data_IF_129617576880
#
_entry.id   IF_129617576880
#
_cell.length_a   1.000
_cell.length_b   1.000
_cell.length_c   1.000
_cell.angle_alpha   90.00
_cell.angle_beta   90.00
_cell.angle_gamma   90.00
#
_symmetry.space_group_name_H-M   'P 1'
#
loop_
_entity.id
_entity.type
_entity.pdbx_description
1 polymer ?
#
# COMPACT_ATOMS: atom_id res chain seq x y z
N UNK A 1 -18.09 -37.32 48.81
CA UNK A 1 -16.51 -36.26 48.44
C UNK A 1 -15.56 -37.00 47.36
N UNK A 2 -15.63 -35.33 46.58
CA UNK A 2 -15.40 -35.78 44.94
C UNK A 2 -14.22 -34.30 45.24
N UNK A 3 -12.94 -34.71 45.61
CA UNK A 3 -11.92 -33.75 44.95
C UNK A 3 -11.30 -34.13 44.22
N UNK A 4 -11.48 -33.05 42.69
CA UNK A 4 -11.03 -32.41 41.52
C UNK A 4 -10.13 -32.00 41.75
N UNK A 5 -8.76 -32.35 41.41
CA UNK A 5 -7.24 -31.59 41.32
C UNK A 5 -7.43 -30.09 40.90
N UNK A 6 -7.60 -28.70 41.62
CA UNK A 6 -7.48 -27.84 40.63
C UNK A 6 -6.01 -27.64 40.07
N UNK A 7 -6.10 -27.12 38.79
CA UNK A 7 -4.43 -27.17 38.44
C UNK A 7 -3.86 -26.32 39.19
N UNK A 8 -2.23 -26.67 39.26
CA UNK A 8 -1.77 -25.61 39.38
C UNK A 8 -1.38 -25.01 38.38
N UNK A 9 -1.10 -23.10 38.82
CA UNK A 9 -1.53 -22.20 38.30
C UNK A 9 -0.85 -21.67 36.80
N UNK A 10 -0.98 -22.48 35.79
CA UNK A 10 -0.77 -22.49 33.94
C UNK A 10 -1.98 -21.17 34.00
N UNK A 11 -1.19 -19.88 33.31
CA UNK A 11 -2.03 -18.85 33.10
C UNK A 11 -1.78 -19.24 31.61
N UNK A 12 -2.80 -19.79 31.26
CA UNK A 12 -2.60 -20.08 29.34
C UNK A 12 -3.42 -18.76 28.46
N UNK A 13 -2.27 -17.74 27.79
CA UNK A 13 -3.09 -16.48 27.07
C UNK A 13 -2.85 -17.31 25.77
N UNK A 14 -4.53 -17.15 25.31
CA UNK A 14 -5.17 -17.71 23.76
C UNK A 14 -4.39 -16.65 23.02
N UNK A 15 -3.99 -16.89 22.05
CA UNK A 15 -3.95 -15.59 21.08
C UNK A 15 -4.88 -16.21 19.81
N UNK A 16 -5.78 -14.99 19.17
CA UNK A 16 -6.47 -15.57 18.21
C UNK A 16 -5.36 -15.37 16.85
N UNK A 17 -4.77 -16.32 16.50
CA UNK A 17 -3.81 -15.55 15.13
C UNK A 17 -4.44 -15.39 13.85
N UNK A 18 -5.74 -16.06 13.69
CA UNK A 18 -6.44 -16.71 12.47
C UNK A 18 -6.94 -15.67 12.08
N UNK A 19 -7.38 -14.36 13.18
CA UNK A 19 -8.01 -12.65 12.57
C UNK A 19 -6.40 -12.14 11.42
N UNK A 20 -5.05 -12.32 12.01
CA UNK A 20 -4.33 -11.39 11.86
C UNK A 20 -2.80 -12.47 10.87
N UNK A 21 -2.92 -12.09 9.75
CA UNK A 21 -2.29 -13.16 9.14
C UNK A 21 -0.14 -12.85 8.94
N UNK A 22 -0.57 -11.34 9.90
CA UNK A 22 1.29 -10.68 9.36
C UNK A 22 1.72 -10.99 10.91
N UNK A 23 0.82 -11.35 12.12
CA UNK A 23 1.73 -12.05 12.91
C UNK A 23 2.03 -13.05 12.61
N UNK A 24 3.38 -13.40 12.65
CA UNK A 24 3.84 -14.82 12.58
C UNK A 24 4.20 -15.70 14.33
N UNK A 25 4.54 -17.01 13.94
CA UNK A 25 5.10 -17.55 15.14
C UNK A 25 6.51 -16.93 15.69
N UNK A 26 7.22 -16.56 14.81
CA UNK A 26 8.45 -16.45 14.72
C UNK A 26 8.22 -14.73 15.54
N UNK A 27 7.95 -13.48 14.62
CA UNK A 27 7.71 -12.35 14.58
C UNK A 27 7.03 -11.97 16.82
N UNK A 28 5.95 -12.91 17.18
CA UNK A 28 5.82 -13.30 18.27
C UNK A 28 7.05 -13.75 19.73
N UNK A 29 7.39 -14.23 18.85
CA UNK A 29 8.85 -15.32 19.84
C UNK A 29 10.08 -14.29 19.94
N UNK A 30 10.18 -13.35 19.00
CA UNK A 30 10.92 -12.13 19.11
C UNK A 30 10.38 -11.46 19.73
N UNK A 31 9.53 -10.68 19.96
CA UNK A 31 8.65 -9.43 20.71
C UNK A 31 8.65 -10.27 22.36
N UNK A 32 8.39 -11.17 22.28
CA UNK A 32 8.50 -11.88 23.84
C UNK A 32 9.62 -11.78 24.21
N UNK A 33 10.72 -12.30 23.55
CA UNK A 33 12.04 -12.83 23.32
C UNK A 33 12.67 -11.23 24.33
N UNK A 34 12.20 -10.25 23.45
CA UNK A 34 12.41 -9.00 24.14
C UNK A 34 12.24 -8.36 25.37
N UNK A 35 11.04 -8.80 25.78
CA UNK A 35 10.66 -8.55 27.17
C UNK A 35 11.65 -9.15 28.29
N UNK A 36 12.55 -10.41 27.95
CA UNK A 36 13.73 -10.74 28.74
C UNK A 36 14.68 -10.32 28.08
N UNK A 37 15.22 -10.26 27.15
CA UNK A 37 16.57 -9.17 26.88
C UNK A 37 16.06 -8.27 25.67
N UNK A 38 17.01 -7.49 25.43
CA UNK A 38 16.95 -6.16 24.30
C UNK A 38 18.14 -7.06 22.94
N UNK A 39 18.77 -7.99 23.34
CA UNK A 39 19.38 -8.99 22.21
C UNK A 39 18.78 -9.10 21.54
N UNK A 40 17.71 -9.67 21.60
CA UNK A 40 16.56 -10.08 20.05
C UNK A 40 16.41 -9.03 18.85
N UNK A 41 16.66 -7.98 19.24
CA UNK A 41 16.29 -7.28 18.63
C UNK A 41 17.27 -7.37 17.09
N UNK A 42 18.53 -8.32 17.13
CA UNK A 42 19.44 -8.66 16.21
C UNK A 42 19.11 -9.79 15.44
N UNK A 43 17.90 -10.41 16.09
CA UNK A 43 16.98 -11.14 14.90
C UNK A 43 15.80 -10.30 13.66
N UNK A 44 15.96 -8.86 14.10
CA UNK A 44 15.26 -9.01 13.04
C UNK A 44 15.76 -8.26 11.84
N UNK A 45 14.96 -8.84 11.00
CA UNK A 45 15.72 -8.55 9.01
C UNK A 45 14.25 -8.01 8.26
N UNK A 46 14.46 -7.95 7.44
CA UNK A 46 13.06 -7.01 6.83
C UNK A 46 12.20 -7.95 6.14
N UNK A 47 12.55 -9.35 6.20
CA UNK A 47 11.52 -10.21 5.87
C UNK A 47 10.59 -10.11 7.11
N UNK A 48 11.17 -10.40 8.41
CA UNK A 48 10.14 -10.80 9.71
C UNK A 48 10.21 -9.10 10.08
N UNK A 49 10.52 -7.95 9.87
CA UNK A 49 10.43 -6.85 10.82
C UNK A 49 8.68 -6.47 10.91
N UNK A 50 7.59 -6.41 9.45
CA UNK A 50 6.07 -6.69 9.56
C UNK A 50 5.38 -7.83 10.55
N UNK A 51 6.06 -8.79 10.67
CA UNK A 51 5.49 -9.63 11.64
C UNK A 51 5.85 -9.05 13.00
N UNK A 52 7.45 -8.84 13.41
CA UNK A 52 7.72 -8.30 15.03
C UNK A 52 7.26 -6.94 15.20
N UNK A 53 6.68 -6.00 14.18
CA UNK A 53 6.00 -4.99 14.41
C UNK A 53 4.50 -5.16 14.70
N UNK A 54 3.71 -6.09 13.39
CA UNK A 54 2.26 -6.63 14.31
C UNK A 54 2.47 -6.99 15.58
N UNK A 55 3.51 -8.55 15.89
CA UNK A 55 3.39 -8.95 17.34
C UNK A 55 3.97 -7.77 18.23
N UNK A 56 4.95 -6.88 18.44
CA UNK A 56 4.93 -5.88 18.78
C UNK A 56 3.58 -4.62 19.56
N UNK A 57 3.13 -4.19 18.59
CA UNK A 57 2.06 -3.90 18.65
C UNK A 57 0.08 -4.88 18.99
N UNK A 58 0.54 -5.85 18.45
CA UNK A 58 -0.40 -6.86 19.24
C UNK A 58 0.06 -6.74 21.58
N UNK A 59 0.79 -7.19 21.87
CA UNK A 59 1.15 -7.17 22.56
C UNK A 59 1.37 -5.97 23.81
N UNK A 60 1.63 -4.86 22.95
CA UNK A 60 1.71 -3.49 23.26
C UNK A 60 2.53 -3.28 24.49
N UNK A 61 2.90 -1.89 24.73
CA UNK A 61 4.39 -1.48 25.99
C UNK A 61 5.65 -1.37 25.33
N UNK A 62 6.18 -2.16 23.93
CA UNK A 62 7.15 -2.09 23.57
C UNK A 62 7.83 -1.21 22.26
N UNK A 63 7.64 0.31 22.75
CA UNK A 63 7.68 1.49 21.61
C UNK A 63 8.98 1.15 20.93
N UNK A 64 9.80 1.04 21.79
CA UNK A 64 11.51 1.32 21.45
C UNK A 64 11.41 -0.27 20.21
N UNK A 65 10.65 -1.85 20.62
CA UNK A 65 10.78 -2.59 19.37
C UNK A 65 10.34 -2.51 18.04
N UNK A 66 8.88 -1.47 18.23
CA UNK A 66 7.94 -1.32 17.16
C UNK A 66 8.80 -0.63 16.61
N UNK A 67 9.49 0.90 16.84
CA UNK A 67 9.75 1.92 16.03
C UNK A 67 11.21 0.90 15.74
N UNK A 68 12.10 0.39 16.03
CA UNK A 68 12.76 -0.37 15.36
C UNK A 68 12.81 -0.85 14.40
N UNK A 69 11.69 -1.99 14.57
CA UNK A 69 11.28 -2.53 13.38
C UNK A 69 10.71 -1.72 12.37
N UNK A 70 9.45 -0.77 12.60
CA UNK A 70 9.50 0.13 11.97
C UNK A 70 10.47 1.24 10.56
N UNK A 71 11.76 0.87 11.50
CA UNK A 71 12.52 1.39 10.66
C UNK A 71 13.42 0.35 9.43
N UNK A 72 13.38 -0.98 10.00
CA UNK A 72 13.42 -1.73 9.02
C UNK A 72 12.20 -2.18 7.86
N UNK A 73 11.08 -1.71 7.95
CA UNK A 73 10.18 -1.92 7.11
C UNK A 73 10.53 -0.52 6.31
N UNK A 74 10.93 0.53 6.81
CA UNK A 74 10.91 1.29 6.12
C UNK A 74 11.73 1.75 4.98
N UNK A 75 13.24 1.02 5.30
CA UNK A 75 14.20 0.99 4.82
C UNK A 75 14.44 -0.55 3.82
N UNK A 76 13.45 -1.38 4.10
CA UNK A 76 13.06 -2.52 3.23
C UNK A 76 12.39 -2.03 1.52
N UNK A 77 11.65 -0.89 1.78
CA UNK A 77 10.53 -0.27 0.76
C UNK A 77 11.56 -0.47 -0.45
N UNK A 78 11.31 -1.68 -1.63
CA UNK A 78 12.05 -1.82 -2.95
C UNK A 78 11.68 -1.64 -4.18
N UNK A 79 11.94 -1.58 -5.29
CA UNK A 79 10.84 -1.87 -6.42
C UNK A 79 10.85 -3.30 -6.79
N UNK A 80 11.59 -4.12 -6.26
CA UNK A 80 10.85 -5.59 -6.16
C UNK A 80 10.11 -5.85 -5.28
N UNK A 81 9.94 -5.59 -4.10
CA UNK A 81 9.02 -5.50 -3.17
C UNK A 81 7.92 -4.86 -2.87
N UNK A 82 7.66 -3.92 -3.53
CA UNK A 82 6.53 -2.88 -3.67
C UNK A 82 5.63 -3.33 -3.79
N UNK A 83 4.90 -4.38 -4.62
CA UNK A 83 3.89 -4.88 -4.86
C UNK A 83 3.38 -5.89 -3.37
N UNK A 84 4.24 -6.15 -2.61
CA UNK A 84 3.68 -7.18 -1.21
C UNK A 84 3.15 -5.51 -0.58
N UNK A 85 4.12 -4.19 -0.38
CA UNK A 85 3.67 -3.07 0.15
C UNK A 85 2.13 -2.80 -0.39
N UNK A 86 2.43 -2.55 -1.79
CA UNK A 86 0.59 -2.29 -2.30
C UNK A 86 -0.64 -3.11 -1.63
N UNK A 87 -0.07 -4.52 -1.46
CA UNK A 87 -1.00 -5.66 -0.84
C UNK A 87 -1.24 -4.91 0.51
N UNK A 88 -0.41 -4.66 0.98
CA UNK A 88 -0.72 -4.32 2.81
C UNK A 88 -1.05 -3.06 2.49
N UNK A 89 -1.46 -1.96 1.81
CA UNK A 89 -1.74 -0.91 1.83
C UNK A 89 -3.31 -0.98 1.49
N UNK A 90 -3.53 -1.50 0.83
CA UNK A 90 -4.51 -2.10 0.33
C UNK A 90 -5.45 -2.30 1.54
N UNK A 91 -4.89 -3.76 2.28
CA UNK A 91 -5.55 -3.80 3.59
C UNK A 91 -5.52 -2.43 4.49
N UNK A 92 -4.88 -1.47 4.49
CA UNK A 92 -5.14 -0.74 5.22
C UNK A 92 -6.46 0.07 5.23
N UNK A 93 -7.45 0.23 6.06
CA UNK A 93 -8.76 1.17 5.94
C UNK A 93 -8.05 2.07 5.79
N UNK A 94 -8.76 3.46 4.83
CA UNK A 94 -8.80 4.45 4.49
C UNK A 94 -9.04 5.49 5.77
N UNK A 95 -8.55 6.70 6.29
CA UNK A 95 -9.16 7.30 7.82
C UNK A 95 -10.70 7.64 6.40
N UNK A 96 -11.49 7.41 7.66
CA UNK A 96 -12.75 7.75 7.16
C UNK A 96 -13.37 9.56 6.68
N UNK A 97 -12.54 9.80 6.34
CA UNK A 97 -13.37 11.04 5.52
C UNK A 97 -15.05 11.13 5.64
N UNK A 98 -15.71 12.04 6.37
CA UNK A 98 -16.95 11.84 6.76
C UNK A 98 -17.94 11.86 5.53
N UNK A 99 -17.36 12.20 4.40
CA UNK A 99 -17.94 12.68 3.49
C UNK A 99 -18.75 11.89 2.06
N UNK A 100 -18.22 10.74 1.96
CA UNK A 100 -18.55 9.76 1.70
C UNK A 100 -20.20 8.50 1.62
N UNK A 101 -20.88 9.02 1.68
CA UNK A 101 -22.42 7.68 1.80
C UNK A 101 -21.75 6.11 2.09
N UNK A 102 -22.53 5.44 3.12
CA UNK A 102 -21.75 3.97 3.56
C UNK A 102 -22.16 3.40 2.80
N UNK A 103 -21.08 2.92 1.61
CA UNK A 103 -21.05 2.26 0.87
C UNK A 103 -20.62 0.89 1.71
N UNK A 104 -21.32 -0.11 1.48
CA UNK A 104 -21.41 -0.86 2.32
C UNK A 104 -20.17 -2.26 1.60
N UNK A 105 -19.02 -2.23 1.71
CA UNK A 105 -18.34 -2.79 0.94
C UNK A 105 -16.98 -2.76 1.50
N UNK A 106 -17.07 -3.90 2.60
CA UNK A 106 -15.83 -4.42 2.94
C UNK A 106 -16.29 -5.53 4.18
N UNK A 107 -16.28 -6.85 4.23
CA UNK A 107 -16.91 -7.72 5.63
C UNK A 107 -15.53 -8.23 6.16
N UNK A 108 -14.97 -7.99 5.73
CA UNK A 108 -13.36 -7.99 6.12
C UNK A 108 -12.89 -7.12 7.41
N UNK A 109 -12.74 -7.80 8.43
CA UNK A 109 -11.78 -6.61 9.34
C UNK A 109 -10.79 -6.60 8.83
N UNK A 110 -10.07 -5.06 9.42
CA UNK A 110 -9.59 -4.39 8.57
C UNK A 110 -7.83 -5.40 9.18
N UNK A 111 -7.74 -5.94 8.41
CA UNK A 111 -6.35 -7.03 8.52
C UNK A 111 -5.06 -6.49 8.85
N UNK A 112 -4.72 -5.05 9.41
CA UNK A 112 -3.69 -4.38 9.47
C UNK A 112 -4.01 -3.18 10.77
N UNK A 113 -5.16 -3.51 11.57
CA UNK A 113 -6.14 -2.57 12.40
C UNK A 113 -4.74 -2.53 13.37
N UNK A 114 -4.35 -3.98 13.96
CA UNK A 114 -3.11 -4.04 14.54
C UNK A 114 -1.66 -3.33 14.43
N UNK A 115 -1.31 -2.76 13.00
CA UNK A 115 -0.24 -1.86 12.96
C UNK A 115 -0.73 -0.34 13.87
N UNK A 116 -1.90 -0.31 14.36
CA UNK A 116 -2.12 1.17 14.80
C UNK A 116 -1.37 2.47 14.08
N UNK A 117 -0.83 3.72 14.49
CA UNK A 117 -0.42 4.18 14.04
C UNK A 117 0.77 4.32 12.93
N UNK A 118 1.42 2.61 13.09
CA UNK A 118 2.65 2.79 12.21
C UNK A 118 2.05 2.60 10.64
N UNK A 119 0.83 1.60 10.59
CA UNK A 119 0.17 1.50 9.49
C UNK A 119 -0.35 3.04 8.66
N UNK A 120 -0.78 3.91 9.07
CA UNK A 120 -0.28 4.90 8.19
C UNK A 120 0.71 5.51 8.05
N UNK A 121 1.87 5.96 8.75
CA UNK A 121 3.48 6.25 8.94
C UNK A 121 4.05 5.29 7.65
N UNK A 122 3.84 3.98 7.49
CA UNK A 122 4.36 2.91 6.30
C UNK A 122 3.64 3.25 5.33
N UNK A 123 2.54 3.76 5.15
CA UNK A 123 1.42 3.85 3.74
C UNK A 123 2.32 4.88 3.43
N UNK A 124 2.39 6.44 4.24
CA UNK A 124 3.01 7.26 3.54
C UNK A 124 4.30 7.07 3.07
N UNK A 125 5.27 6.48 3.63
CA UNK A 125 6.65 6.07 3.61
C UNK A 125 6.66 5.04 2.34
N UNK A 126 5.57 4.43 1.95
CA UNK A 126 5.14 3.46 0.47
C UNK A 126 4.88 4.90 -0.77
N UNK A 127 3.96 5.87 -0.42
CA UNK A 127 3.88 6.98 -0.88
C UNK A 127 4.96 7.69 -1.22
N UNK A 128 5.67 8.08 -0.39
CA UNK A 128 6.91 8.98 -0.76
C UNK A 128 7.49 8.60 -1.59
N UNK A 129 8.35 6.83 -1.22
CA UNK A 129 8.91 6.17 -1.85
C UNK A 129 8.38 5.97 -3.78
N UNK A 130 7.08 5.90 -4.00
CA UNK A 130 6.98 5.92 -4.90
C UNK A 130 6.28 7.64 -5.91
N UNK A 131 6.46 8.35 -5.20
CA UNK A 131 6.15 9.61 -6.00
C UNK A 131 7.71 10.35 -6.02
N UNK A 132 8.43 9.92 -5.27
CA UNK A 132 9.72 10.73 -5.34
C UNK A 132 11.03 10.11 -5.82
N UNK A 133 11.25 8.68 -4.90
CA UNK A 133 12.13 7.71 -4.71
C UNK A 133 12.21 7.09 -6.28
N UNK A 134 11.20 6.20 -6.81
CA UNK A 134 10.97 5.32 -7.79
C UNK A 134 11.29 5.66 -8.96
N UNK A 135 10.73 7.15 -8.85
CA UNK A 135 11.14 7.92 -10.68
C UNK A 135 12.40 8.38 -10.22
N UNK A 136 13.09 8.68 -9.52
CA UNK A 136 14.59 9.19 -9.43
C UNK A 136 15.46 7.82 -9.30
N UNK A 137 14.93 6.46 -8.92
CA UNK A 137 15.68 5.34 -9.01
C UNK A 137 15.92 4.91 -10.45
N UNK A 138 14.47 5.07 -10.80
CA UNK A 138 14.33 4.43 -12.72
C UNK A 138 15.19 5.47 -13.45
N UNK A 139 15.71 6.48 -13.26
CA UNK A 139 16.27 7.63 -13.85
C UNK A 139 15.96 7.84 -14.88
N UNK A 140 14.03 7.87 -14.96
CA UNK A 140 12.77 7.73 -16.04
C UNK A 140 13.30 9.29 -16.87
N UNK A 141 13.91 9.35 -17.84
CA UNK A 141 14.45 10.66 -18.69
C UNK A 141 15.41 11.32 -18.24
N UNK A 142 16.66 10.16 -17.89
CA UNK A 142 18.10 10.44 -18.00
C UNK A 142 18.95 9.67 -19.20
N UNK A 143 19.86 10.78 -19.46
CA UNK A 143 20.63 10.33 -20.33
C UNK A 143 21.00 8.60 -20.89
N UNK A 144 20.88 7.76 -19.94
CA UNK A 144 21.88 6.66 -19.84
C UNK A 144 20.58 5.31 -19.47
N UNK A 145 19.31 5.69 -20.21
CA UNK A 145 18.09 4.44 -19.79
C UNK A 145 18.42 3.64 -21.50
N UNK A 146 18.70 2.52 -21.11
CA UNK A 146 18.44 1.46 -22.29
C UNK A 146 17.28 1.28 -23.04
N UNK A 147 17.03 1.98 -24.49
CA UNK A 147 16.14 1.94 -25.61
C UNK A 147 15.89 0.49 -25.61
N UNK A 148 14.24 -0.18 -24.81
CA UNK A 148 13.79 -1.36 -24.76
C UNK A 148 13.14 -0.93 -26.72
N UNK A 149 13.17 -1.71 -27.92
CA UNK A 149 12.17 -1.78 -28.44
C UNK A 149 11.15 -1.99 -28.34
N UNK A 150 10.10 -0.87 -28.54
CA UNK A 150 8.28 -1.32 -28.16
C UNK A 150 8.10 -1.88 -29.94
N UNK A 151 7.06 -2.29 -29.37
CA UNK A 151 6.53 -3.19 -30.99
C UNK A 151 6.14 -2.35 -31.89
N UNK A 152 5.61 -0.81 -31.15
CA UNK A 152 5.11 0.38 -31.97
C UNK A 152 6.59 1.49 -32.79
N UNK A 153 7.56 1.00 -32.60
CA UNK A 153 8.84 1.80 -33.06
C UNK A 153 8.88 3.39 -32.50
N UNK A 154 8.63 3.35 -31.19
CA UNK A 154 8.47 4.30 -30.43
C UNK A 154 9.99 4.02 -29.57
N UNK A 155 10.82 4.66 -29.53
CA UNK A 155 11.81 4.50 -28.26
C UNK A 155 11.03 4.76 -27.00
N UNK A 156 11.01 3.26 -26.25
CA UNK A 156 10.30 3.71 -24.95
C UNK A 156 11.48 3.96 -23.95
N UNK A 157 11.89 4.53 -22.64
CA UNK A 157 12.59 4.48 -21.85
C UNK A 157 11.94 3.13 -20.89
N UNK A 158 12.62 2.26 -20.77
CA UNK A 158 12.69 1.05 -20.23
C UNK A 158 12.57 1.46 -18.57
N UNK A 159 13.20 2.56 -17.99
CA UNK A 159 12.37 2.92 -16.27
C UNK A 159 10.85 3.48 -16.53
N UNK A 160 10.67 4.30 -17.84
CA UNK A 160 9.19 4.51 -17.70
C UNK A 160 7.86 3.53 -17.60
N UNK A 161 8.32 1.99 -18.57
CA UNK A 161 7.83 1.28 -18.67
C UNK A 161 7.48 0.71 -17.12
N UNK A 162 8.74 0.00 -16.63
CA UNK A 162 8.91 -0.02 -15.55
C UNK A 162 7.79 0.81 -14.42
N UNK A 163 8.16 1.64 -14.49
CA UNK A 163 6.81 2.82 -13.54
C UNK A 163 5.76 2.47 -13.79
N UNK A 164 5.44 2.68 -15.40
CA UNK A 164 3.87 2.46 -16.11
C UNK A 164 3.41 0.86 -15.38
N UNK A 165 4.05 -0.26 -15.47
CA UNK A 165 3.66 -1.38 -14.46
C UNK A 165 3.56 -1.46 -13.68
N UNK A 166 4.35 -0.80 -12.37
CA UNK A 166 3.77 -0.63 -11.10
C UNK A 166 2.88 0.17 -10.67
N UNK A 167 2.84 1.22 -11.19
CA UNK A 167 1.49 2.18 -11.19
C UNK A 167 0.33 1.38 -11.61
N UNK A 168 0.18 0.87 -12.54
CA UNK A 168 -1.25 -0.26 -13.13
C UNK A 168 -1.46 -1.29 -11.67
N UNK A 169 -0.53 -1.55 -10.62
CA UNK A 169 -0.74 -2.19 -9.58
C UNK A 169 -1.30 -1.27 -8.10
N UNK A 170 -0.91 -0.41 -7.92
CA UNK A 170 -1.66 0.80 -7.06
C UNK A 170 -2.48 0.90 -6.93
N UNK A 171 -3.23 0.66 -5.43
CA UNK A 171 -4.77 1.11 -5.15
C UNK A 171 -5.09 2.29 -5.99
N UNK A 172 -6.51 2.84 -6.38
CA UNK A 172 -7.12 4.01 -6.87
C UNK A 172 -6.58 5.41 -6.43
N UNK A 173 -6.48 5.48 -5.09
CA UNK A 173 -6.79 6.57 -4.20
C UNK A 173 -5.39 6.94 -3.91
N UNK A 174 -4.29 6.16 -3.76
CA UNK A 174 -2.85 6.09 -4.54
C UNK A 174 -2.21 6.47 -5.02
N UNK A 175 -2.57 6.39 -6.42
CA UNK A 175 -2.73 6.31 -7.69
C UNK A 175 -3.28 7.84 -7.96
N UNK A 176 -4.53 7.92 -7.79
CA UNK A 176 -5.18 9.28 -7.88
C UNK A 176 -3.97 10.41 -7.27
N UNK A 177 -3.36 10.18 -5.98
CA UNK A 177 -3.10 11.00 -5.03
C UNK A 177 -1.68 11.45 -5.56
N UNK A 178 -0.92 10.11 -6.28
CA UNK A 178 0.50 10.22 -7.37
C UNK A 178 0.67 11.31 -8.07
N UNK A 179 -0.63 11.17 -9.12
CA UNK A 179 -0.36 11.79 -10.28
C UNK A 179 -1.17 13.12 -9.96
N UNK A 180 -1.63 13.31 -8.98
CA UNK A 180 -2.23 15.01 -8.76
C UNK A 180 -1.11 15.30 -7.42
N UNK A 181 -0.01 14.89 -7.19
CA UNK A 181 0.83 15.23 -6.58
C UNK A 181 2.03 16.64 -7.03
N UNK A 182 2.12 17.35 -6.49
CA UNK A 182 2.91 18.50 -7.04
C UNK A 182 4.50 17.72 -7.22
N UNK A 183 4.34 16.74 -6.63
CA UNK A 183 6.14 16.50 -6.12
C UNK A 183 6.44 15.49 -6.96
N UNK A 184 5.71 14.37 -7.79
CA UNK A 184 5.84 13.60 -8.98
C UNK A 184 6.32 14.35 -9.99
N UNK A 185 7.83 14.03 -9.98
CA UNK A 185 8.54 14.73 -11.07
C UNK A 185 8.41 13.81 -12.30
N UNK A 186 7.75 13.95 -13.37
CA UNK A 186 8.01 12.94 -14.37
C UNK A 186 8.60 14.02 -15.51
N UNK A 187 9.33 14.18 -15.51
CA UNK A 187 10.07 15.05 -16.63
C UNK A 187 9.18 16.03 -17.79
N UNK A 188 8.77 17.13 -16.78
CA UNK A 188 8.62 18.16 -17.24
C UNK A 188 7.89 19.00 -17.92
N UNK A 189 6.22 18.29 -17.83
CA UNK A 189 5.18 18.62 -18.51
C UNK A 189 4.17 18.16 -17.73
N UNK A 190 2.93 18.97 -17.52
CA UNK A 190 1.50 18.54 -17.42
C UNK A 190 1.24 17.42 -18.62
N UNK A 191 1.44 17.87 -19.99
CA UNK A 191 1.28 16.82 -20.86
C UNK A 191 1.65 15.56 -21.11
N UNK A 192 3.19 15.53 -20.21
CA UNK A 192 3.88 14.05 -20.28
C UNK A 192 3.26 13.42 -18.73
N UNK A 193 2.57 13.84 -18.04
CA UNK A 193 1.97 13.37 -16.82
C UNK A 193 0.77 13.36 -17.38
N UNK A 194 -0.40 13.88 -18.10
CA UNK A 194 -1.78 13.83 -18.72
C UNK A 194 -1.18 12.07 -19.49
N UNK A 195 -0.30 12.24 -19.90
CA UNK A 195 0.17 10.92 -21.02
C UNK A 195 0.22 9.58 -20.14
N UNK A 196 1.30 9.85 -19.13
CA UNK A 196 1.72 8.77 -18.17
C UNK A 196 0.18 8.20 -17.31
N UNK A 197 -0.25 8.64 -16.88
CA UNK A 197 -2.12 8.99 -16.59
C UNK A 197 -2.51 8.07 -17.47
N UNK A 198 -3.22 8.18 -18.35
CA UNK A 198 -3.63 7.69 -19.76
C UNK A 198 -3.23 6.31 -19.83
N UNK A 199 -1.29 5.64 -19.85
CA UNK A 199 -1.02 4.89 -20.65
C UNK A 199 -1.35 3.91 -19.22
N UNK A 200 -1.14 4.37 -17.65
CA UNK A 200 -1.27 3.83 -16.60
C UNK A 200 -2.97 3.54 -16.90
N UNK A 201 -3.38 4.15 -16.46
CA UNK A 201 -4.69 3.70 -16.99
C UNK A 201 -5.74 2.40 -17.58
N UNK A 202 -4.89 2.65 -18.65
CA UNK A 202 -5.38 1.71 -19.83
C UNK A 202 -4.62 0.31 -19.97
N UNK A 203 -3.65 0.35 -19.14
CA UNK A 203 -2.72 -1.05 -18.60
C UNK A 203 -3.79 -1.79 -17.46
N UNK A 204 -3.83 -0.29 -16.57
CA UNK A 204 -5.15 -0.98 -15.12
C UNK A 204 -6.21 -1.66 -15.92
N UNK A 205 -7.29 -1.34 -16.70
CA UNK A 205 -8.30 -1.65 -17.57
C UNK A 205 -8.42 -3.02 -17.81
N UNK A 206 -6.46 -3.41 -18.62
CA UNK A 206 -6.47 -5.11 -18.70
C UNK A 206 -6.19 -6.03 -17.40
N UNK A 207 -6.02 -4.78 -16.15
CA UNK A 207 -5.67 -5.49 -14.81
C UNK A 207 -6.79 -5.43 -13.68
N UNK A 208 -6.09 -5.40 -12.80
CA UNK A 208 -6.79 -4.98 -11.23
C UNK A 208 -8.32 -4.18 -11.68
N UNK A 209 -8.75 -3.26 -12.41
CA UNK A 209 -10.10 -2.17 -12.57
C UNK A 209 -10.74 -3.44 -13.26
N UNK A 210 -10.24 -4.74 -13.83
CA UNK A 210 -11.25 -5.44 -14.21
C UNK A 210 -12.42 -5.71 -13.59
N UNK A 211 -11.82 -6.46 -12.16
CA UNK A 211 -13.04 -6.94 -11.56
C UNK A 211 -13.29 -5.92 -10.30
N UNK A 212 -13.42 -4.90 -10.31
CA UNK A 212 -14.05 -4.01 -9.69
C UNK A 212 -14.88 -3.12 -10.23
N UNK A 213 -15.13 -3.16 -11.59
CA UNK A 213 -16.94 -2.88 -12.50
C UNK A 213 -16.36 -0.96 -12.17
N UNK A 214 -15.17 -0.66 -11.54
CA UNK A 214 -15.18 0.53 -11.72
C UNK A 214 -14.29 1.18 -13.15
N UNK A 215 -14.76 2.44 -13.82
CA UNK A 215 -14.10 3.23 -15.06
C UNK A 215 -13.32 4.62 -14.42
N UNK A 216 -11.72 4.25 -14.65
CA UNK A 216 -11.07 5.23 -14.00
C UNK A 216 -10.80 6.09 -15.40
N UNK A 217 -10.81 7.31 -14.89
CA UNK A 217 -10.36 8.13 -16.76
C UNK A 217 -9.48 9.54 -15.90
N UNK A 218 -8.80 10.21 -16.86
CA UNK A 218 -7.89 11.17 -16.52
C UNK A 218 -8.32 12.45 -16.96
N UNK A 219 -8.13 13.73 -16.63
CA UNK A 219 -8.57 14.49 -17.35
C UNK A 219 -7.94 16.20 -16.91
N UNK A 220 -7.82 16.80 -17.97
CA UNK A 220 -6.57 17.96 -17.75
C UNK A 220 -7.50 18.81 -17.53
N UNK A 221 -7.07 19.37 -16.47
CA UNK A 221 -8.11 20.65 -15.98
C UNK A 221 -7.62 22.19 -16.10
N UNK A 222 -8.20 22.84 -17.59
CA UNK A 222 -7.47 24.11 -17.51
C UNK A 222 -8.06 25.04 -16.63
N UNK A 223 -7.46 25.95 -15.72
CA UNK A 223 -8.25 27.25 -14.90
C UNK A 223 -8.19 27.49 -13.37
N UNK A 224 -7.62 26.02 -12.65
CA UNK A 224 -7.31 25.59 -11.13
C UNK A 224 -6.55 26.62 -10.49
N UNK A 225 -7.06 27.95 -9.88
CA UNK A 225 -6.43 28.99 -9.07
C UNK A 225 -5.63 28.88 -7.64
N UNK A 226 -5.86 27.25 -7.41
CA UNK A 226 -5.46 27.01 -6.51
C UNK A 226 -4.11 25.52 -6.13
N UNK A 227 -3.16 25.96 -6.47
CA UNK A 227 -1.49 25.20 -6.36
C UNK A 227 -1.78 23.61 -6.75
N UNK A 228 -2.57 22.97 -7.18
CA UNK A 228 -2.65 21.54 -7.49
C UNK A 228 -1.88 21.07 -8.57
N UNK A 229 -1.96 19.98 -9.38
CA UNK A 229 -1.47 19.87 -10.93
C UNK A 229 -2.56 19.65 -11.63
N UNK A 230 -2.53 20.27 -12.30
CA UNK A 230 -3.46 20.24 -13.36
C UNK A 230 -4.24 18.90 -14.05
N UNK A 231 -3.83 17.84 -13.64
CA UNK A 231 -4.03 16.57 -14.25
C UNK A 231 -4.58 16.31 -12.73
N UNK A 232 -6.15 15.67 -12.95
CA UNK A 232 -7.09 14.84 -12.16
C UNK A 232 -7.04 13.67 -13.10
N UNK A 233 -7.43 12.41 -11.90
CA UNK A 233 -7.92 11.33 -11.94
C UNK A 233 -9.37 11.17 -11.38
N UNK A 234 -10.38 10.57 -12.22
CA UNK A 234 -11.58 10.55 -11.46
C UNK A 234 -12.26 8.79 -11.91
N UNK A 235 -12.80 8.07 -10.72
CA UNK A 235 -13.24 6.90 -10.70
C UNK A 235 -14.77 6.72 -11.07
N UNK A 236 -15.71 6.24 -11.96
CA UNK A 236 -16.69 5.81 -11.88
C UNK A 236 -17.27 4.67 -11.56
N UNK A 237 -17.99 4.02 -10.87
CA UNK A 237 -18.41 2.93 -10.69
C UNK A 237 -19.47 2.76 -11.82
N UNK A 238 -19.74 1.34 -12.56
CA UNK A 238 -20.59 1.14 -13.52
C UNK A 238 -22.27 0.89 -12.66
N UNK A 239 -23.04 1.32 -12.42
CA UNK A 239 -23.81 1.59 -11.81
C UNK A 239 -25.18 0.18 -12.33
N UNK A 240 -25.13 -0.97 -11.53
CA UNK A 240 -25.81 -2.59 -12.09
C UNK A 240 -27.18 -1.52 -12.70
N UNK A 241 -27.31 -2.50 -13.75
CA UNK A 241 -28.50 -2.12 -14.61
C UNK A 241 -29.52 -2.38 -14.09
N UNK A 242 -30.36 -1.05 -13.53
CA UNK A 242 -31.96 -1.58 -12.69
C UNK A 242 -32.85 -2.11 -13.61
N UNK A 243 -33.02 -3.34 -13.89
CA UNK A 243 -34.09 -4.04 -14.06
C UNK A 243 -35.36 -3.41 -14.25
N UNK A 244 -36.56 -2.73 -15.00
CA UNK A 244 -37.79 -2.63 -14.66
C UNK A 244 -38.94 -3.64 -14.51
N UNK A 245 -39.66 -4.02 -13.35
CA UNK A 245 -40.32 -4.73 -13.80
C UNK A 245 -41.45 -4.11 -14.42
N UNK A 246 -42.12 -4.84 -15.40
CA UNK A 246 -43.44 -3.95 -15.56
C UNK A 246 -44.37 -5.00 -15.00
N UNK A 247 -45.63 -4.17 -14.39
CA UNK A 247 -46.47 -4.61 -14.08
C UNK A 247 -47.67 -5.15 -15.05
#
# INVERSE_FOLDING_TARGET
MSTTPQPTGQCNIYLNLEQEPEVTEEGLSIALGYLYSSVTIRAITSQNARSVLAAGCLLGGMDELCNYAYEICRQSITVENISTWLQFVDAVPAPSDGTSTPIEQRQMPPQTAIFGPFAQRLREDVFDFLVVTLPQTLNVGGLSTPISPHPDGQPSDAGRDTLLQIFALVPFDMFKAAVESPTFQIVGSDQARFKFAKDAIDLRKRGIARGQGAEETVVLAFGGHNGGSTVHVTRKLRKRPLWKVNA
#
